data_IF_485795440058
#
_entry.id   IF_485795440058
#
_cell.length_a   1.000
_cell.length_b   1.000
_cell.length_c   1.000
_cell.angle_alpha   90.00
_cell.angle_beta   90.00
_cell.angle_gamma   90.00
#
_symmetry.space_group_name_H-M   'P 1'
#
loop_
_entity.id
_entity.type
_entity.pdbx_description
1 polymer ?
#
# COMPACT_ATOMS: atom_id res chain seq x y z
N UNK A 1 -3.81 -27.02 4.68
CA UNK A 1 -3.15 -26.46 3.03
C UNK A 1 -3.29 -24.66 3.38
N UNK A 2 -2.60 -23.97 3.91
CA UNK A 2 -2.37 -22.73 3.92
C UNK A 2 -2.62 -21.97 2.06
N UNK A 3 -3.55 -20.95 2.58
CA UNK A 3 -3.88 -20.74 0.99
C UNK A 3 -3.10 -19.43 0.81
N UNK A 4 -2.26 -19.71 -0.55
CA UNK A 4 -1.29 -18.59 -1.32
C UNK A 4 -2.09 -17.71 -1.80
N UNK A 5 -1.50 -16.32 -1.71
CA UNK A 5 -1.78 -15.07 -2.24
C UNK A 5 -1.08 -15.62 -3.71
N UNK A 6 -2.30 -15.11 -4.20
CA UNK A 6 -2.61 -15.63 -6.12
C UNK A 6 -2.88 -13.96 -6.56
N UNK A 7 -1.67 -14.02 -7.88
CA UNK A 7 -1.74 -12.95 -8.73
C UNK A 7 -3.01 -12.43 -9.77
N UNK A 8 -3.35 -11.53 -9.58
CA UNK A 8 -4.28 -10.98 -10.59
C UNK A 8 -4.16 -10.77 -11.76
N UNK A 9 -4.14 -11.78 -12.26
CA UNK A 9 -3.44 -12.16 -13.73
C UNK A 9 -4.20 -13.04 -14.49
N UNK A 10 -4.11 -13.14 -16.22
CA UNK A 10 -4.91 -14.08 -16.62
C UNK A 10 -3.86 -15.35 -16.45
N UNK A 11 -4.77 -16.52 -16.32
CA UNK A 11 -4.08 -17.90 -15.79
C UNK A 11 -3.44 -19.05 -16.88
N UNK A 12 -2.49 -18.80 -17.73
CA UNK A 12 -2.18 -19.30 -18.67
C UNK A 12 -2.29 -20.78 -18.90
N UNK A 13 -2.35 -21.84 -17.78
CA UNK A 13 -2.02 -23.10 -17.69
C UNK A 13 -3.78 -23.53 -17.90
N UNK A 14 -4.19 -23.74 -18.88
CA UNK A 14 -5.61 -24.64 -19.25
C UNK A 14 -6.35 -25.12 -18.10
N UNK A 15 -5.72 -26.30 -17.48
CA UNK A 15 -6.19 -26.27 -16.52
C UNK A 15 -6.27 -26.43 -15.06
N UNK A 16 -5.35 -25.35 -15.31
CA UNK A 16 -5.50 -24.56 -14.01
C UNK A 16 -6.53 -23.42 -13.99
N UNK A 17 -6.21 -22.70 -15.15
CA UNK A 17 -8.01 -21.74 -15.10
C UNK A 17 -8.65 -22.25 -15.15
N UNK A 18 -9.13 -23.84 -15.45
CA UNK A 18 -10.62 -24.57 -15.62
C UNK A 18 -11.21 -24.62 -14.21
N UNK A 19 -10.27 -25.14 -13.19
CA UNK A 19 -10.55 -25.57 -12.03
C UNK A 19 -10.35 -23.94 -11.32
N UNK A 20 -9.76 -23.49 -11.32
CA UNK A 20 -10.17 -21.67 -11.04
C UNK A 20 -11.42 -21.15 -11.06
N UNK A 21 -11.43 -21.07 -12.65
CA UNK A 21 -12.93 -20.99 -12.94
C UNK A 21 -13.95 -21.70 -12.43
N UNK A 22 -14.27 -22.71 -12.52
CA UNK A 22 -15.28 -23.73 -11.53
C UNK A 22 -15.46 -23.07 -10.52
N UNK A 23 -14.39 -23.08 -9.44
CA UNK A 23 -14.06 -22.81 -7.93
C UNK A 23 -14.58 -21.56 -7.74
N UNK A 24 -13.65 -20.32 -8.39
CA UNK A 24 -14.58 -18.89 -8.27
C UNK A 24 -15.81 -18.56 -9.08
N UNK A 25 -17.03 -19.47 -9.75
CA UNK A 25 -17.64 -19.14 -10.74
C UNK A 25 -18.87 -19.34 -9.20
N UNK A 26 -18.62 -20.59 -8.20
CA UNK A 26 -19.71 -21.61 -7.12
C UNK A 26 -19.13 -20.29 -6.13
N UNK A 27 -18.28 -20.07 -5.68
CA UNK A 27 -18.25 -18.99 -4.96
C UNK A 27 -18.60 -17.51 -5.15
N UNK A 28 -18.79 -17.08 -5.94
CA UNK A 28 -19.31 -16.05 -6.74
C UNK A 28 -20.88 -16.31 -6.47
N UNK A 29 -21.49 -17.45 -7.21
CA UNK A 29 -22.98 -17.61 -7.01
C UNK A 29 -23.61 -17.69 -5.15
N UNK A 30 -22.76 -18.29 -4.49
CA UNK A 30 -22.75 -18.52 -3.10
C UNK A 30 -22.98 -17.45 -2.46
N UNK A 31 -21.73 -15.75 -2.76
CA UNK A 31 -21.94 -14.55 -2.06
C UNK A 31 -23.29 -13.94 -2.76
N UNK A 32 -23.57 -14.11 -4.10
CA UNK A 32 -24.75 -13.68 -4.42
C UNK A 32 -25.91 -13.70 -3.79
N UNK A 33 -26.15 -14.95 -3.89
CA UNK A 33 -27.21 -15.89 -3.07
C UNK A 33 -27.46 -15.31 -1.48
N UNK A 34 -26.15 -15.12 -0.54
CA UNK A 34 -25.99 -14.74 0.96
C UNK A 34 -26.23 -13.14 0.96
N UNK A 35 -25.52 -12.24 -0.61
CA UNK A 35 -26.25 -10.90 -0.06
C UNK A 35 -27.59 -10.90 -0.79
N UNK A 36 -28.32 -11.23 -1.35
CA UNK A 36 -29.54 -11.29 -1.81
C UNK A 36 -30.57 -11.98 -0.99
N UNK A 37 -30.20 -12.95 0.03
CA UNK A 37 -30.84 -13.14 1.17
C UNK A 37 -30.93 -12.20 2.40
N UNK A 38 -29.50 -11.72 2.81
CA UNK A 38 -29.17 -10.86 4.15
C UNK A 38 -29.23 -9.77 3.79
N UNK A 39 -29.23 -9.11 2.74
CA UNK A 39 -29.57 -7.55 2.41
C UNK A 39 -31.26 -7.22 1.58
N UNK A 40 -31.52 -8.49 1.35
CA UNK A 40 -33.30 -8.47 0.35
C UNK A 40 -33.03 -7.53 -0.60
N UNK A 41 -32.02 -7.78 -1.59
CA UNK A 41 -31.13 -6.95 -2.54
C UNK A 41 -31.69 -7.57 -3.81
N UNK A 42 -32.23 -7.09 -5.09
CA UNK A 42 -32.19 -7.93 -6.41
C UNK A 42 -31.00 -8.01 -6.94
N UNK A 43 -30.52 -8.71 -6.95
CA UNK A 43 -29.18 -9.09 -8.11
C UNK A 43 -29.19 -10.28 -9.14
N UNK A 44 -28.54 -10.19 -10.14
CA UNK A 44 -28.52 -10.95 -11.03
C UNK A 44 -26.95 -11.47 -11.84
N UNK A 45 -27.01 -12.12 -12.17
CA UNK A 45 -25.11 -12.82 -12.87
C UNK A 45 -25.19 -13.27 -14.29
N UNK A 46 -24.65 -12.92 -15.35
CA UNK A 46 -24.25 -13.13 -16.29
C UNK A 46 -23.00 -13.84 -16.77
N UNK A 47 -22.62 -14.62 -16.78
CA UNK A 47 -20.85 -15.43 -16.57
C UNK A 47 -20.82 -15.82 -18.12
N UNK A 48 -19.96 -15.64 -19.18
CA UNK A 48 -19.77 -16.33 -20.34
C UNK A 48 -17.85 -16.71 -19.72
N UNK A 49 -17.78 -18.08 -20.73
CA UNK A 49 -16.67 -19.06 -20.21
C UNK A 49 -16.06 -19.54 -21.61
N UNK A 50 -14.98 -19.51 -21.58
CA UNK A 50 -14.57 -20.42 -23.12
C UNK A 50 -15.01 -21.97 -23.05
N UNK A 51 -15.03 -22.68 -21.66
CA UNK A 51 -15.33 -23.87 -21.65
C UNK A 51 -16.95 -24.37 -21.84
N UNK A 52 -17.90 -23.47 -21.93
CA UNK A 52 -19.13 -24.07 -21.92
C UNK A 52 -19.28 -23.00 -23.34
N UNK A 53 -20.04 -23.62 -24.21
CA UNK A 53 -21.26 -22.82 -25.16
C UNK A 53 -22.08 -21.92 -24.80
N UNK A 54 -22.82 -21.95 -23.94
CA UNK A 54 -23.61 -21.33 -23.15
C UNK A 54 -23.15 -20.13 -21.82
N UNK A 55 -23.79 -19.09 -21.67
CA UNK A 55 -23.38 -17.93 -20.67
C UNK A 55 -24.34 -19.03 -19.08
N UNK A 56 -23.20 -19.51 -17.91
CA UNK A 56 -24.34 -19.47 -17.14
C UNK A 56 -24.80 -17.99 -16.91
N UNK A 57 -26.05 -18.62 -16.09
CA UNK A 57 -27.23 -17.53 -15.65
C UNK A 57 -27.70 -17.56 -14.60
N UNK A 58 -27.82 -16.80 -13.64
CA UNK A 58 -28.27 -16.57 -11.88
C UNK A 58 -29.30 -15.34 -11.79
N UNK A 59 -29.85 -15.74 -11.36
CA UNK A 59 -30.58 -17.05 -10.10
C UNK A 59 -31.44 -18.08 -11.05
N UNK A 60 -31.78 -17.82 -12.08
CA UNK A 60 -33.10 -18.44 -12.75
C UNK A 60 -33.11 -17.30 -14.27
N UNK A 61 -33.30 -18.22 -15.71
CA UNK A 61 -33.60 -17.28 -16.81
C UNK A 61 -34.71 -16.12 -16.47
N UNK A 62 -36.04 -16.25 -15.63
CA UNK A 62 -36.87 -15.60 -15.45
C UNK A 62 -36.46 -14.45 -14.16
N UNK A 63 -35.73 -15.20 -13.15
CA UNK A 63 -35.59 -13.95 -12.38
C UNK A 63 -34.25 -13.06 -12.80
N UNK A 64 -33.65 -13.37 -13.74
CA UNK A 64 -32.59 -12.31 -14.03
C UNK A 64 -32.91 -11.84 -15.19
N UNK A 65 -34.17 -11.95 -15.74
CA UNK A 65 -35.16 -10.98 -17.09
C UNK A 65 -35.87 -9.94 -16.14
N UNK A 66 -36.12 -10.54 -14.93
CA UNK A 66 -36.76 -9.96 -13.92
C UNK A 66 -36.18 -8.19 -13.78
N UNK A 67 -34.90 -8.56 -13.55
CA UNK A 67 -33.71 -7.71 -12.30
C UNK A 67 -33.45 -6.90 -14.04
N UNK A 68 -33.19 -7.44 -14.85
CA UNK A 68 -32.75 -6.56 -15.92
C UNK A 68 -33.78 -5.53 -16.59
N UNK A 69 -34.67 -5.95 -16.87
CA UNK A 69 -36.35 -5.09 -17.11
C UNK A 69 -36.35 -4.03 -15.87
N UNK A 70 -36.47 -4.60 -14.74
CA UNK A 70 -36.06 -3.42 -13.78
C UNK A 70 -34.93 -2.41 -13.93
N UNK A 71 -33.48 -2.71 -14.30
CA UNK A 71 -32.53 -2.08 -13.98
C UNK A 71 -32.58 -1.23 -15.79
N UNK A 72 -33.06 -2.17 -17.06
CA UNK A 72 -33.61 -1.02 -17.74
C UNK A 72 -34.32 -0.16 -17.94
N UNK A 73 -35.31 0.11 -17.01
CA UNK A 73 -36.55 0.87 -16.36
C UNK A 73 -35.82 2.29 -15.63
N UNK A 74 -34.95 1.86 -15.28
CA UNK A 74 -34.22 3.25 -14.62
C UNK A 74 -33.69 4.56 -15.46
N UNK A 75 -33.27 5.69 -15.12
CA UNK A 75 -32.75 6.63 -15.57
C UNK A 75 -31.71 6.17 -15.57
N UNK A 76 -30.54 6.75 -17.18
CA UNK A 76 -29.24 6.98 -17.63
C UNK A 76 -28.32 7.29 -16.14
N UNK A 77 -28.64 7.80 -15.91
CA UNK A 77 -27.81 8.14 -14.55
C UNK A 77 -27.90 7.54 -13.34
N UNK A 78 -28.91 6.67 -13.20
CA UNK A 78 -28.98 5.74 -12.27
C UNK A 78 -28.24 4.22 -12.60
N UNK A 79 -29.02 4.16 -13.73
CA UNK A 79 -27.85 3.33 -14.16
C UNK A 79 -26.94 3.27 -14.01
N UNK A 80 -25.77 4.17 -14.66
CA UNK A 80 -24.59 4.76 -14.39
C UNK A 80 -23.81 4.49 -13.13
N UNK A 81 -25.28 5.29 -12.20
CA UNK A 81 -24.41 5.16 -10.50
C UNK A 81 -24.08 4.24 -10.15
N UNK A 82 -22.69 4.34 -9.67
CA UNK A 82 -21.50 3.28 -9.13
C UNK A 82 -20.99 2.31 -10.12
N UNK A 83 -21.46 2.11 -11.10
CA UNK A 83 -21.20 1.22 -12.26
C UNK A 83 -19.59 0.83 -12.87
N UNK A 84 -19.32 -0.16 -12.00
CA UNK A 84 -17.89 -0.53 -12.77
C UNK A 84 -18.15 -1.58 -14.30
N UNK A 85 -17.25 -0.90 -14.53
CA UNK A 85 -17.04 -1.44 -16.39
C UNK A 85 -15.69 -2.07 -16.21
N UNK A 86 -14.81 -2.88 -17.41
CA UNK A 86 -13.92 -3.74 -17.69
C UNK A 86 -12.57 -2.40 -17.69
N UNK A 87 -13.22 -1.56 -18.33
CA UNK A 87 -12.22 -0.32 -18.85
C UNK A 87 -11.88 0.77 -17.84
N UNK A 88 -12.78 1.18 -16.86
CA UNK A 88 -13.11 1.88 -15.57
C UNK A 88 -11.85 0.88 -14.81
N UNK A 89 -12.23 -0.35 -14.62
CA UNK A 89 -11.17 -0.90 -13.67
C UNK A 89 -10.22 -0.90 -13.73
N UNK A 90 -9.99 -1.03 -15.16
CA UNK A 90 -8.46 -1.80 -15.79
C UNK A 90 -7.33 0.13 -15.66
N UNK A 91 -7.98 0.69 -16.14
CA UNK A 91 -7.37 2.42 -16.13
C UNK A 91 -7.18 2.45 -14.68
N UNK A 92 -8.14 2.41 -13.35
CA UNK A 92 -7.44 2.45 -12.28
C UNK A 92 -6.41 1.32 -11.71
N UNK A 93 -6.34 0.45 -12.13
CA UNK A 93 -5.37 -0.32 -12.23
C UNK A 93 -4.20 -0.11 -12.65
N UNK A 94 -4.15 0.41 -13.74
CA UNK A 94 -3.19 1.01 -14.31
C UNK A 94 -2.43 2.18 -14.13
N UNK A 95 -3.20 3.21 -13.30
CA UNK A 95 -3.00 4.36 -12.39
C UNK A 95 -2.27 3.73 -11.10
N UNK A 96 -3.15 3.27 -10.09
CA UNK A 96 -2.47 2.44 -9.03
C UNK A 96 -0.70 2.04 -9.60
N UNK A 97 -0.79 1.11 -10.72
CA UNK A 97 0.48 0.74 -10.84
C UNK A 97 1.36 1.69 -10.99
N UNK A 98 1.10 2.76 -11.82
CA UNK A 98 2.00 3.99 -12.52
C UNK A 98 2.58 5.10 -11.37
N UNK A 99 1.43 4.55 -10.20
CA UNK A 99 1.73 5.46 -8.69
C UNK A 99 3.00 4.72 -8.03
N UNK A 100 2.81 3.71 -8.03
CA UNK A 100 3.45 2.62 -7.44
C UNK A 100 4.95 2.33 -8.26
N UNK A 101 5.06 2.80 -9.61
CA UNK A 101 6.39 2.85 -9.74
C UNK A 101 6.98 4.13 -9.85
N UNK A 102 6.15 5.50 -10.18
CA UNK A 102 6.57 6.30 -9.64
C UNK A 102 7.40 6.89 -8.12
N UNK A 103 6.84 6.03 -6.96
CA UNK A 103 7.47 6.25 -5.62
C UNK A 103 8.31 5.45 -5.62
N UNK A 104 8.60 4.16 -6.30
CA UNK A 104 9.66 3.31 -6.20
C UNK A 104 10.48 4.16 -7.09
N UNK A 105 10.37 4.86 -7.94
CA UNK A 105 11.52 5.64 -9.02
C UNK A 105 12.20 6.90 -7.90
N UNK A 106 11.09 7.38 -7.63
CA UNK A 106 11.70 8.51 -6.55
C UNK A 106 12.69 7.76 -5.16
N UNK A 107 12.14 6.90 -4.46
CA UNK A 107 13.15 6.24 -3.71
C UNK A 107 13.87 5.97 -4.39
N UNK A 108 14.39 4.97 -5.24
CA UNK A 108 15.82 4.69 -5.95
C UNK A 108 16.30 5.58 -5.96
N UNK A 109 15.98 6.87 -6.54
CA UNK A 109 16.80 8.42 -6.76
C UNK A 109 17.08 9.15 -5.87
N UNK A 110 16.72 8.90 -4.51
CA UNK A 110 16.60 9.93 -2.62
C UNK A 110 17.62 8.71 -2.59
N UNK A 111 17.64 7.66 -2.86
CA UNK A 111 19.08 6.13 -1.96
C UNK A 111 20.29 7.11 -3.76
N UNK A 112 19.97 6.78 -4.54
CA UNK A 112 21.40 7.71 -6.04
C UNK A 112 21.92 9.20 -5.02
N UNK A 113 21.15 9.96 -4.64
CA UNK A 113 21.59 11.12 -4.46
C UNK A 113 22.46 11.00 -2.99
N UNK A 114 21.41 10.51 -2.32
CA UNK A 114 22.41 10.31 -0.85
C UNK A 114 23.65 9.70 -1.09
N UNK A 115 23.78 8.19 -1.68
CA UNK A 115 25.23 7.61 -2.16
C UNK A 115 25.89 8.58 -2.44
N UNK A 116 25.66 9.71 -3.38
CA UNK A 116 26.13 10.58 -4.25
C UNK A 116 26.55 11.92 -3.21
N UNK A 117 25.98 12.06 -2.69
CA UNK A 117 26.44 12.84 -1.40
C UNK A 117 27.66 12.05 -0.59
N UNK A 118 27.22 11.07 0.07
CA UNK A 118 28.07 10.60 1.04
C UNK A 118 29.75 10.21 0.52
N UNK A 119 29.70 10.14 -0.81
CA UNK A 119 30.81 9.76 -1.73
C UNK A 119 32.00 11.04 -1.83
N UNK A 120 31.03 11.80 -2.17
CA UNK A 120 31.34 13.51 -2.52
C UNK A 120 32.04 13.66 -0.77
N UNK A 121 31.55 13.66 -0.14
CA UNK A 121 32.10 14.09 1.39
C UNK A 121 33.36 13.00 1.67
N UNK A 122 33.34 11.87 1.18
CA UNK A 122 34.55 11.18 1.83
C UNK A 122 35.58 11.12 0.80
N UNK A 123 35.65 11.75 -0.53
CA UNK A 123 36.43 11.97 -1.03
C UNK A 123 36.68 13.14 -1.06
N UNK A 124 36.69 14.04 -0.17
CA UNK A 124 36.93 15.66 0.38
C UNK A 124 36.34 16.50 -0.55
N UNK A 125 35.05 16.43 -0.75
CA UNK A 125 34.01 17.34 -1.54
C UNK A 125 34.17 17.50 -2.85
N UNK A 126 35.02 16.64 -3.31
CA UNK A 126 35.12 16.03 -4.79
C UNK A 126 33.71 15.45 -5.30
N UNK A 127 33.34 16.19 -6.19
CA UNK A 127 31.94 15.42 -7.08
C UNK A 127 32.67 14.67 -8.01
N UNK A 128 31.75 13.30 -8.47
CA UNK A 128 31.92 12.23 -9.29
C UNK A 128 32.34 12.52 -10.55
N UNK A 129 33.35 12.21 -11.29
CA UNK A 129 33.90 13.25 -12.75
C UNK A 129 32.56 12.92 -13.83
N UNK A 130 31.99 11.90 -13.81
CA UNK A 130 30.52 11.61 -14.10
C UNK A 130 29.40 12.10 -14.46
N UNK A 131 29.39 13.03 -13.38
CA UNK A 131 27.78 13.94 -13.10
C UNK A 131 27.24 14.18 -14.44
N UNK A 132 25.57 13.72 -14.23
CA UNK A 132 24.75 14.54 -15.11
C UNK A 132 24.38 15.94 -14.55
N UNK A 133 24.10 16.53 -15.71
CA UNK A 133 23.29 17.81 -14.62
C UNK A 133 21.98 17.44 -14.21
N UNK A 134 20.95 16.91 -14.28
CA UNK A 134 19.82 16.62 -13.53
C UNK A 134 20.66 15.86 -11.87
N UNK A 135 21.85 15.41 -12.06
CA UNK A 135 22.14 14.98 -10.83
C UNK A 135 22.95 16.38 -10.03
N UNK A 136 23.12 17.00 -10.64
CA UNK A 136 23.89 17.97 -9.55
C UNK A 136 22.84 19.08 -9.32
N UNK A 137 21.98 19.29 -10.11
CA UNK A 137 20.36 19.74 -9.32
C UNK A 137 19.83 19.14 -8.34
N UNK A 138 19.37 17.84 -8.37
CA UNK A 138 19.19 17.02 -7.47
C UNK A 138 19.74 16.83 -6.14
N UNK A 139 21.17 16.93 -6.51
CA UNK A 139 22.49 16.66 -5.50
C UNK A 139 22.50 18.25 -4.68
N UNK A 140 22.27 19.38 -5.41
CA UNK A 140 22.09 20.75 -4.57
C UNK A 140 21.08 21.04 -3.58
N UNK A 141 19.77 20.99 -4.37
CA UNK A 141 18.46 20.73 -3.65
C UNK A 141 18.78 20.02 -2.67
N UNK A 142 18.82 18.48 -2.57
CA UNK A 142 18.97 17.60 -1.19
C UNK A 142 20.38 18.13 -0.38
N UNK A 143 21.58 18.65 -0.66
CA UNK A 143 22.15 19.22 0.46
C UNK A 143 21.50 20.72 0.61
N UNK A 144 20.76 21.03 0.36
CA UNK A 144 20.36 22.02 1.06
C UNK A 144 18.97 21.65 2.04
N UNK A 145 18.09 20.79 1.54
CA UNK A 145 17.10 20.44 2.34
C UNK A 145 17.87 19.47 3.88
N UNK A 146 19.08 18.82 3.72
CA UNK A 146 19.52 18.03 4.73
C UNK A 146 20.14 19.16 5.81
N UNK A 147 20.87 20.09 5.20
CA UNK A 147 20.92 21.16 5.78
C UNK A 147 20.18 22.19 6.65
N UNK A 148 19.00 22.19 5.93
CA UNK A 148 17.92 22.62 6.28
C UNK A 148 17.28 21.92 8.02
N UNK A 149 17.45 20.75 7.43
CA UNK A 149 17.14 19.66 8.68
C UNK A 149 17.61 19.61 10.14
N UNK A 150 19.23 19.69 9.50
CA UNK A 150 20.34 19.65 10.52
C UNK A 150 20.17 21.00 11.35
N UNK A 151 19.93 22.15 10.54
CA UNK A 151 19.67 23.57 11.38
C UNK A 151 18.53 23.27 12.15
N UNK A 152 17.49 22.81 11.79
CA UNK A 152 15.96 22.61 12.80
C UNK A 152 16.19 21.97 13.80
N UNK A 153 17.02 20.87 13.56
CA UNK A 153 17.83 19.98 14.62
C UNK A 153 18.45 19.92 15.77
N UNK A 154 19.49 21.35 15.39
CA UNK A 154 20.26 22.24 16.41
C UNK A 154 19.82 22.93 16.80
N UNK A 155 18.55 23.32 16.44
CA UNK A 155 17.74 24.41 17.29
C UNK A 155 16.17 23.71 18.37
N UNK A 156 15.85 22.86 17.74
CA UNK A 156 15.47 21.86 18.92
C UNK A 156 16.08 21.29 20.14
N UNK A 157 17.23 20.79 19.81
CA UNK A 157 18.52 20.54 20.83
C UNK A 157 18.89 21.83 21.59
N UNK A 158 19.33 23.05 21.39
CA UNK A 158 19.57 24.18 22.25
C UNK A 158 18.42 24.46 22.49
N UNK A 159 17.13 24.54 22.49
CA UNK A 159 15.70 25.12 22.84
C UNK A 159 15.68 24.02 24.14
N UNK A 160 15.78 23.00 24.09
CA UNK A 160 15.53 22.17 25.50
C UNK A 160 16.73 21.65 26.17
N UNK A 161 17.68 22.95 25.89
CA UNK A 161 18.62 23.46 27.29
C UNK A 161 18.53 24.63 27.80
N UNK A 162 17.23 25.36 27.55
CA UNK A 162 17.01 26.71 28.15
C UNK A 162 16.21 26.75 28.83
N UNK A 163 15.65 26.09 29.04
CA UNK A 163 14.54 26.08 29.95
C UNK A 163 14.76 26.04 32.07
N UNK A 164 14.88 27.00 32.49
CA UNK A 164 15.47 27.39 33.76
C UNK A 164 14.71 26.24 34.80
N UNK A 165 15.18 25.49 35.82
CA UNK A 165 14.18 24.99 36.55
C UNK A 165 13.79 25.78 37.41
N UNK A 166 12.86 26.28 37.70
CA UNK A 166 11.87 26.65 38.44
C UNK A 166 11.78 25.76 39.75
N UNK A 167 12.35 25.41 40.86
CA UNK A 167 12.06 25.34 41.81
C UNK A 167 13.02 23.91 42.52
N UNK A 168 13.39 24.41 43.59
CA UNK A 168 14.33 23.23 44.45
C UNK A 168 15.35 22.50 44.04
N UNK A 169 16.48 22.80 44.07
CA UNK A 169 17.29 21.94 43.99
C UNK A 169 17.36 20.63 45.13
N UNK A 170 17.16 19.49 44.14
CA UNK A 170 17.52 18.11 44.55
C UNK A 170 17.58 17.29 43.26
N UNK A 171 19.34 17.69 43.18
CA UNK A 171 19.83 17.01 41.86
C UNK A 171 18.96 14.94 41.57
N UNK A 172 18.62 14.79 40.85
CA UNK A 172 18.14 13.31 41.17
C UNK A 172 18.55 12.51 40.46
N UNK A 173 18.95 11.24 41.55
CA UNK A 173 20.03 9.95 41.44
C UNK A 173 20.14 9.08 39.79
N UNK A 174 19.54 9.63 39.04
CA UNK A 174 19.61 9.09 37.83
C UNK A 174 20.75 9.91 36.99
N UNK A 175 21.13 11.05 37.23
CA UNK A 175 22.53 12.03 36.60
C UNK A 175 23.35 11.47 37.37
N UNK A 176 23.56 11.24 38.32
CA UNK A 176 25.01 10.38 39.04
C UNK A 176 25.28 8.99 38.40
N UNK A 177 24.11 7.89 38.21
CA UNK A 177 23.82 6.47 37.87
C UNK A 177 23.85 6.85 35.98
N UNK A 178 24.01 8.00 35.59
CA UNK A 178 24.83 7.68 34.06
C UNK A 178 26.10 8.23 33.85
N UNK A 179 26.31 8.60 35.11
CA UNK A 179 27.74 9.03 35.03
C UNK A 179 28.72 8.41 35.55
N UNK A 180 28.31 7.51 36.30
CA UNK A 180 28.66 6.15 36.88
C UNK A 180 28.82 5.19 36.50
N UNK A 181 28.38 4.71 35.49
CA UNK A 181 28.42 3.92 33.87
C UNK A 181 29.17 4.38 32.71
N UNK A 182 30.13 4.28 32.84
CA UNK A 182 31.20 4.94 31.83
C UNK A 182 31.45 3.13 31.49
N UNK A 183 30.28 2.79 30.21
CA UNK A 183 30.71 1.81 29.07
C UNK A 183 29.88 2.67 28.03
N UNK A 184 30.82 3.20 27.32
CA UNK A 184 30.23 3.26 25.49
C UNK A 184 29.61 2.04 24.99
N UNK A 185 28.29 2.35 24.72
CA UNK A 185 27.97 0.81 23.94
C UNK A 185 27.70 1.48 22.91
N UNK A 186 28.02 0.88 21.93
CA UNK A 186 27.99 1.08 20.23
C UNK A 186 26.77 0.69 19.90
N UNK A 187 25.77 1.39 20.36
CA UNK A 187 24.31 1.25 19.60
C UNK A 187 23.47 1.90 19.71
N UNK A 188 23.99 4.09 19.43
CA UNK A 188 23.67 4.46 19.16
C UNK A 188 23.62 5.37 17.97
N UNK A 189 24.34 4.31 17.34
CA UNK A 189 24.77 4.69 15.76
C UNK A 189 22.82 4.43 15.10
N UNK A 190 22.28 5.31 14.07
CA UNK A 190 21.65 4.78 13.53
C UNK A 190 20.05 4.75 13.52
N UNK A 191 18.97 5.34 14.69
CA UNK A 191 17.55 4.60 14.68
C UNK A 191 16.62 5.39 13.70
N UNK A 192 17.38 6.36 12.28
CA UNK A 192 16.31 6.62 11.68
C UNK A 192 15.80 5.83 10.26
N UNK A 193 17.22 4.42 10.05
CA UNK A 193 16.72 3.53 8.91
C UNK A 193 16.18 2.27 8.95
N UNK A 194 15.54 1.82 9.94
CA UNK A 194 14.98 0.41 10.36
C UNK A 194 13.67 0.31 9.61
N UNK A 195 12.86 1.80 9.81
CA UNK A 195 11.46 2.03 9.26
C UNK A 195 11.39 1.75 7.68
N UNK A 196 12.20 1.61 6.73
CA UNK A 196 12.26 0.85 5.67
C UNK A 196 11.87 -0.25 5.49
N UNK A 197 12.67 -1.32 5.63
CA UNK A 197 12.05 -2.78 5.77
C UNK A 197 11.49 -4.03 6.41
N UNK A 198 10.31 -3.76 6.40
CA UNK A 198 9.08 -4.45 7.16
C UNK A 198 8.20 -4.01 6.04
N UNK A 199 7.85 -4.51 4.51
CA UNK A 199 7.07 -4.94 3.80
C UNK A 199 6.46 -6.40 4.74
N UNK A 200 5.22 -5.75 5.20
CA UNK A 200 4.25 -6.39 4.29
C UNK A 200 2.81 -5.80 4.82
N UNK A 201 2.27 -4.78 4.05
CA UNK A 201 0.80 -3.90 4.04
C UNK A 201 0.54 -4.48 2.83
N UNK A 202 -0.29 -4.95 2.03
CA UNK A 202 -1.43 -4.87 1.40
C UNK A 202 -2.35 -5.48 2.35
N UNK A 203 -2.87 -4.49 2.46
CA UNK A 203 -4.90 -4.68 2.66
C UNK A 203 -5.19 -5.33 3.95
N UNK A 204 -6.02 -4.00 4.73
CA UNK A 204 -7.48 -4.81 5.65
C UNK A 204 -8.09 -3.44 5.89
N UNK A 205 -8.65 -2.86 5.08
CA UNK A 205 -10.05 -2.77 5.37
C UNK A 205 -11.50 -3.64 4.40
N UNK A 206 -11.29 -4.34 4.97
CA UNK A 206 -12.69 -5.31 4.43
C UNK A 206 -13.28 -6.31 5.12
N UNK A 207 -14.15 -6.46 6.56
CA UNK A 207 -14.87 -6.78 7.10
C UNK A 207 -14.42 -8.52 7.20
N UNK A 208 -14.28 -9.10 8.40
CA UNK A 208 -14.49 -9.66 8.93
C UNK A 208 -15.63 -10.32 8.97
N UNK A 209 -15.46 -11.67 8.38
CA UNK A 209 -17.00 -12.87 8.97
C UNK A 209 -15.96 -14.04 9.39
N UNK A 210 -16.09 -14.46 10.49
CA UNK A 210 -16.05 -15.29 11.00
C UNK A 210 -17.28 -16.10 10.90
N UNK A 211 -16.79 -17.66 10.26
CA UNK A 211 -17.61 -18.64 11.09
C UNK A 211 -17.71 -19.15 12.63
N UNK A 212 -18.98 -19.27 12.88
CA UNK A 212 -18.97 -20.35 14.21
C UNK A 212 -20.15 -21.00 13.80
N UNK A 213 -20.00 -22.76 14.03
CA UNK A 213 -20.51 -23.69 15.04
C UNK A 213 -21.66 -24.30 14.06
N UNK A 214 -21.05 -25.62 14.15
CA UNK A 214 -21.93 -26.76 13.58
C UNK A 214 -22.50 -27.67 14.45
N UNK A 215 -23.63 -28.30 14.28
CA UNK A 215 -23.26 -29.65 14.31
C UNK A 215 -22.89 -29.99 12.41
#
# INVERSE_FOLDING_TARGET
MTRKKVKLTYITNDAARKATFKKRKKGLMKKLTELTTLCGIEACAIIFSPFNSQPDLWPSVVGLERVLAKFKSLSEMEQCNKMVNQETFLRDRIAKATDQLKKLQRENREKEITRLMFESLVAGATPPRDLNIIDLYDLVWFVDETMTDVCKRIELLTTTMTEPPVGSAVEPSWFMEMMSHGAYDDQMGFKIWDDVIQLPNDDNHGAFWSNNGSP
#
